data_IF_753612655088
#
_entry.id   IF_753612655088
#
_cell.length_a   1.000
_cell.length_b   1.000
_cell.length_c   1.000
_cell.angle_alpha   90.00
_cell.angle_beta   90.00
_cell.angle_gamma   90.00
#
_symmetry.space_group_name_H-M   'P 1'
#
loop_
_entity.id
_entity.type
_entity.pdbx_description
1 polymer ?
#
# COMPACT_ATOMS: atom_id res chain seq x y z
N UNK A 1 -11.53 -9.44 10.19
CA UNK A 1 -11.69 -10.54 11.21
C UNK A 1 -12.95 -9.63 12.09
N UNK A 2 -13.74 -9.75 12.10
CA UNK A 2 -15.10 -9.37 12.66
C UNK A 2 -15.15 -9.77 14.09
N UNK A 3 -14.62 -10.81 14.54
CA UNK A 3 -14.56 -10.83 15.92
C UNK A 3 -13.76 -10.29 17.04
N UNK A 4 -13.04 -9.30 16.33
CA UNK A 4 -11.95 -8.35 16.68
C UNK A 4 -12.46 -6.64 17.13
N UNK A 5 -13.38 -6.65 16.21
CA UNK A 5 -13.80 -5.26 16.09
C UNK A 5 -15.23 -5.09 17.08
N UNK A 6 -14.51 -4.59 18.23
CA UNK A 6 -15.75 -4.08 19.19
C UNK A 6 -16.44 -2.62 19.00
N UNK A 7 -17.44 -2.86 18.66
CA UNK A 7 -18.86 -1.65 18.11
C UNK A 7 -18.40 -0.52 19.23
N UNK A 8 -18.52 -0.86 20.43
CA UNK A 8 -18.32 0.13 21.76
C UNK A 8 -16.99 1.00 21.65
N UNK A 9 -15.76 0.39 21.31
CA UNK A 9 -14.27 1.18 21.15
C UNK A 9 -13.92 1.20 19.70
N UNK A 10 -14.84 0.96 18.75
CA UNK A 10 -13.72 1.13 17.27
C UNK A 10 -14.97 1.39 16.15
N UNK A 11 -14.89 2.14 15.44
CA UNK A 11 -15.31 3.05 14.53
C UNK A 11 -15.04 2.66 13.07
N UNK A 12 -15.25 2.07 12.33
CA UNK A 12 -15.26 1.91 11.07
C UNK A 12 -15.29 2.90 9.75
N UNK A 13 -14.10 3.59 9.54
CA UNK A 13 -14.32 4.88 9.04
C UNK A 13 -13.92 4.65 7.45
N UNK A 14 -13.41 4.02 6.90
CA UNK A 14 -12.93 3.72 5.46
C UNK A 14 -12.59 2.14 5.36
N UNK A 15 -12.32 1.92 3.96
CA UNK A 15 -11.50 0.33 3.58
C UNK A 15 -10.65 0.98 2.46
N UNK A 16 -9.64 0.71 2.44
CA UNK A 16 -8.54 0.86 1.78
C UNK A 16 -8.35 -0.63 1.22
N UNK A 17 -8.44 -0.36 -0.11
CA UNK A 17 -8.15 -1.55 -1.39
C UNK A 17 -7.15 -1.71 -1.97
N UNK A 18 -6.02 -2.87 -2.23
CA UNK A 18 -5.26 -2.99 -2.93
C UNK A 18 -5.06 -4.26 -3.10
N UNK A 19 -5.13 -4.94 -3.98
CA UNK A 19 -5.15 -6.13 -4.28
C UNK A 19 -5.46 -6.80 -5.95
N UNK A 20 -4.15 -6.89 -6.77
CA UNK A 20 -4.98 -7.19 -8.43
C UNK A 20 -3.77 -7.88 -9.14
N UNK A 21 -2.20 -8.15 -8.35
CA UNK A 21 -1.35 -8.67 -9.38
C UNK A 21 -1.77 -10.12 -9.70
N UNK A 22 -2.16 -10.83 -9.34
CA UNK A 22 -2.20 -12.31 -10.02
C UNK A 22 -3.65 -12.14 -11.33
N UNK A 23 -4.80 -10.96 -11.13
CA UNK A 23 -5.39 -10.51 -11.87
C UNK A 23 -4.86 -9.57 -13.53
N UNK A 24 -3.77 -9.38 -13.55
CA UNK A 24 -3.08 -8.71 -14.39
C UNK A 24 -2.21 -9.30 -15.63
N UNK A 25 -3.21 -10.93 -16.09
CA UNK A 25 -3.12 -11.51 -16.73
C UNK A 25 -3.95 -12.76 -17.47
N UNK A 26 -4.27 -12.93 -18.44
CA UNK A 26 -5.27 -14.06 -18.66
C UNK A 26 -6.59 -13.42 -19.45
N UNK A 27 -6.16 -11.91 -20.12
CA UNK A 27 -7.37 -11.45 -20.29
C UNK A 27 -8.91 -10.98 -18.53
N UNK A 28 -7.96 -11.25 -17.35
CA UNK A 28 -9.48 -11.40 -16.20
C UNK A 28 -9.57 -9.76 -15.90
N UNK A 29 -9.11 -8.56 -17.01
CA UNK A 29 -9.36 -7.34 -16.66
C UNK A 29 -11.05 -7.25 -16.75
N UNK A 30 -11.64 -8.23 -18.37
CA UNK A 30 -12.60 -8.25 -18.80
C UNK A 30 -13.91 -8.44 -17.73
N UNK A 31 -13.40 -9.02 -16.46
CA UNK A 31 -14.53 -9.71 -15.63
C UNK A 31 -14.25 -9.07 -14.32
N UNK A 32 -13.06 -7.83 -14.21
CA UNK A 32 -12.49 -7.82 -13.18
C UNK A 32 -13.58 -6.66 -12.31
N UNK A 33 -13.96 -5.46 -12.93
CA UNK A 33 -15.11 -5.08 -12.55
C UNK A 33 -16.60 -5.29 -12.04
N UNK A 34 -17.17 -6.06 -12.81
CA UNK A 34 -18.41 -6.96 -12.24
C UNK A 34 -17.40 -8.11 -11.20
N UNK A 35 -16.67 -8.58 -10.95
CA UNK A 35 -15.84 -9.47 -9.21
C UNK A 35 -15.81 -8.50 -8.48
N UNK A 36 -15.44 -7.10 -9.03
CA UNK A 36 -15.14 -6.22 -7.59
C UNK A 36 -16.28 -5.46 -7.04
N UNK A 37 -17.49 -5.12 -8.11
CA UNK A 37 -19.17 -4.97 -7.78
C UNK A 37 -19.47 -5.39 -6.46
N UNK A 38 -19.17 -6.89 -6.88
CA UNK A 38 -19.50 -8.17 -5.66
C UNK A 38 -18.73 -7.71 -4.37
N UNK A 39 -17.90 -8.02 -4.73
CA UNK A 39 -17.04 -7.69 -3.36
C UNK A 39 -17.82 -6.52 -2.33
N UNK A 40 -17.54 -5.48 -3.56
CA UNK A 40 -17.88 -4.40 -2.52
C UNK A 40 -18.99 -4.17 -2.27
N UNK A 41 -20.08 -4.35 -2.59
CA UNK A 41 -20.97 -4.51 -2.37
C UNK A 41 -21.71 -5.43 -1.07
N UNK A 42 -20.78 -6.82 -0.94
CA UNK A 42 -20.94 -7.89 -0.33
C UNK A 42 -20.48 -7.12 0.99
N UNK A 43 -19.08 -6.45 1.36
CA UNK A 43 -18.00 -5.41 2.32
C UNK A 43 -19.50 -4.72 2.89
N UNK A 44 -19.93 -3.93 2.25
CA UNK A 44 -20.47 -2.67 2.31
C UNK A 44 -22.22 -3.18 3.56
N UNK A 45 -22.42 -4.67 2.65
CA UNK A 45 -23.75 -5.23 3.36
C UNK A 45 -23.63 -5.89 4.64
N UNK A 46 -22.26 -6.75 4.74
CA UNK A 46 -21.88 -7.39 5.61
C UNK A 46 -20.85 -6.95 6.78
N UNK A 47 -21.00 -5.44 6.67
CA UNK A 47 -20.37 -4.36 7.44
C UNK A 47 -21.27 -3.38 8.08
N UNK A 48 -22.61 -3.58 7.53
CA UNK A 48 -23.85 -2.55 7.74
C UNK A 48 -23.34 -0.88 7.26
N UNK A 49 -22.43 -0.92 6.68
CA UNK A 49 -21.66 0.24 6.17
C UNK A 49 -21.59 1.24 4.87
N UNK A 50 -23.76 1.39 4.59
CA UNK A 50 -23.47 1.35 2.77
C UNK A 50 -22.53 2.58 2.02
N UNK A 51 -22.57 3.31 2.65
CA UNK A 51 -21.54 4.77 2.55
C UNK A 51 -20.19 4.53 3.16
N UNK A 52 -19.64 3.67 3.32
CA UNK A 52 -18.59 3.51 3.78
C UNK A 52 -17.31 4.18 3.18
N UNK A 53 -16.47 5.09 2.70
CA UNK A 53 -15.33 5.26 1.66
C UNK A 53 -14.65 4.02 1.48
N UNK A 54 -14.58 3.99 -0.01
CA UNK A 54 -13.76 2.94 -0.66
C UNK A 54 -12.09 3.47 -1.54
N UNK A 55 -11.04 3.40 -0.99
CA UNK A 55 -10.03 3.88 -1.22
C UNK A 55 -9.44 2.94 -2.06
N UNK A 56 -9.59 2.84 -3.54
CA UNK A 56 -8.97 1.96 -4.47
C UNK A 56 -7.75 2.43 -4.64
N UNK A 57 -6.62 1.52 -4.84
CA UNK A 57 -5.10 1.98 -5.03
C UNK A 57 -4.81 1.12 -6.26
N UNK A 58 -4.28 1.81 -7.54
CA UNK A 58 -3.78 1.14 -8.76
C UNK A 58 -2.40 0.52 -8.46
N UNK A 59 -2.25 -0.43 -10.00
CA UNK A 59 -0.79 -1.13 -10.15
C UNK A 59 0.19 -0.07 -10.04
N UNK A 60 1.60 -0.27 -9.83
CA UNK A 60 2.59 0.14 -10.54
C UNK A 60 3.20 -0.27 -11.75
N UNK A 61 3.86 1.04 -12.19
CA UNK A 61 4.48 0.53 -13.50
C UNK A 61 5.79 -0.36 -13.70
N UNK A 62 5.89 -1.03 -12.41
CA UNK A 62 7.26 -1.51 -12.72
C UNK A 62 6.54 -3.43 -13.22
N UNK A 63 5.62 -3.18 -13.15
CA UNK A 63 4.72 -5.04 -13.48
C UNK A 63 4.92 -5.12 -14.59
N UNK A 64 4.65 -6.07 -15.00
CA UNK A 64 5.46 -6.70 -16.81
C UNK A 64 7.11 -6.55 -17.20
N UNK A 65 7.70 -6.07 -16.42
CA UNK A 65 8.94 -5.86 -16.22
C UNK A 65 10.09 -7.17 -16.72
N UNK A 66 9.56 -7.68 -14.90
CA UNK A 66 11.28 -8.73 -13.81
C UNK A 66 10.18 -9.35 -12.77
N UNK A 67 11.09 -9.79 -12.57
CA UNK A 67 11.02 -11.04 -11.24
C UNK A 67 9.19 -11.58 -11.51
N UNK A 68 8.85 -11.70 -9.91
CA UNK A 68 7.41 -12.14 -9.94
C UNK A 68 6.56 -11.80 -10.62
N UNK A 69 6.83 -10.18 -11.36
CA UNK A 69 5.81 -9.10 -11.84
C UNK A 69 5.56 -9.32 -13.12
N UNK A 70 6.35 -10.13 -14.03
CA UNK A 70 6.60 -10.28 -15.60
C UNK A 70 5.65 -10.90 -15.76
N UNK A 71 4.62 -11.73 -15.33
CA UNK A 71 3.56 -12.52 -15.90
C UNK A 71 2.21 -11.25 -15.96
N UNK A 72 2.23 -10.21 -15.16
CA UNK A 72 1.60 -9.26 -14.79
C UNK A 72 1.39 -8.06 -16.42
N UNK A 73 1.27 -8.54 -17.27
CA UNK A 73 1.33 -8.09 -18.69
C UNK A 73 -0.02 -6.77 -18.50
N UNK A 74 -0.82 -7.56 -18.27
CA UNK A 74 -2.57 -6.54 -18.05
C UNK A 74 -2.74 -5.10 -17.05
N UNK A 75 -1.80 -5.00 -16.24
CA UNK A 75 -1.82 -4.08 -14.97
C UNK A 75 -2.26 -2.66 -15.51
N UNK A 76 -2.14 -2.12 -17.11
CA UNK A 76 -2.74 -1.06 -17.38
C UNK A 76 -3.93 -1.26 -17.72
N UNK A 77 -4.58 -2.56 -17.93
CA UNK A 77 -5.65 -2.72 -18.75
C UNK A 77 -6.95 -3.07 -17.21
N UNK A 78 -5.92 -3.35 -16.32
CA UNK A 78 -6.87 -3.13 -14.67
C UNK A 78 -6.94 -2.46 -13.61
N UNK A 79 -5.85 -0.95 -14.27
CA UNK A 79 -6.32 0.10 -13.80
C UNK A 79 -7.23 0.64 -14.34
N UNK A 80 -7.32 0.51 -15.71
CA UNK A 80 -8.65 1.36 -16.15
C UNK A 80 -10.02 0.79 -15.72
N UNK A 81 -9.65 -0.64 -15.35
CA UNK A 81 -11.15 -1.33 -15.08
C UNK A 81 -11.41 -0.33 -13.63
N UNK A 82 -10.40 -0.33 -12.47
CA UNK A 82 -10.20 0.11 -11.32
C UNK A 82 -10.93 1.71 -11.17
N UNK A 83 -9.81 2.73 -12.02
CA UNK A 83 -10.22 4.08 -12.31
C UNK A 83 -11.77 4.20 -12.29
N UNK A 84 -12.26 3.56 -13.99
CA UNK A 84 -13.75 3.12 -14.02
C UNK A 84 -14.88 2.98 -13.13
N UNK A 85 -14.17 1.91 -12.20
CA UNK A 85 -14.76 1.19 -10.99
C UNK A 85 -15.24 2.74 -9.86
N UNK A 86 -14.16 3.35 -9.41
CA UNK A 86 -14.14 4.26 -8.80
C UNK A 86 -14.68 5.68 -9.19
N UNK A 87 -14.91 5.83 -10.16
CA UNK A 87 -15.23 7.18 -11.17
C UNK A 87 -16.99 6.68 -10.83
N UNK A 88 -17.59 5.36 -10.98
CA UNK A 88 -19.01 5.13 -11.55
C UNK A 88 -19.94 4.71 -10.53
N UNK A 89 -18.89 4.35 -9.09
CA UNK A 89 -19.59 4.07 -8.05
C UNK A 89 -19.26 5.05 -7.13
N UNK A 90 -20.29 4.96 -6.13
CA UNK A 90 -20.60 6.40 -5.07
C UNK A 90 -19.69 5.96 -3.61
N UNK A 91 -18.90 6.81 -3.33
CA UNK A 91 -18.14 6.73 -2.07
C UNK A 91 -16.55 5.99 -2.58
N UNK A 92 -16.23 5.74 -3.94
CA UNK A 92 -15.06 5.12 -4.31
C UNK A 92 -14.62 6.02 -4.69
N UNK A 93 -12.94 6.23 -4.69
CA UNK A 93 -11.90 7.32 -4.85
C UNK A 93 -10.56 5.97 -5.11
N UNK A 94 -9.87 6.75 -6.41
CA UNK A 94 -9.28 5.91 -6.56
C UNK A 94 -8.01 6.50 -6.43
N UNK A 95 -6.61 5.95 -6.65
CA UNK A 95 -5.25 6.63 -6.12
C UNK A 95 -3.75 5.52 -6.98
N UNK A 96 -3.60 6.27 -7.99
CA UNK A 96 -2.71 6.66 -8.73
C UNK A 96 -1.29 5.85 -8.63
N UNK A 97 -0.76 4.88 -8.59
CA UNK A 97 0.41 4.40 -8.04
C UNK A 97 1.65 4.75 -9.18
N UNK A 98 1.44 5.94 -10.17
CA UNK A 98 2.22 6.03 -11.27
C UNK A 98 3.33 6.82 -10.37
N UNK A 99 4.81 6.23 -10.64
CA UNK A 99 6.21 6.58 -10.31
C UNK A 99 6.56 5.48 -8.70
N UNK A 100 5.57 4.64 -8.50
CA UNK A 100 5.87 4.05 -7.15
C UNK A 100 7.03 2.69 -7.73
N UNK A 101 8.08 2.41 -7.27
CA UNK A 101 8.73 1.43 -7.78
C UNK A 101 8.75 0.08 -6.42
N UNK A 102 9.15 -1.02 -6.85
CA UNK A 102 9.40 -2.16 -6.09
C UNK A 102 10.15 -2.85 -5.72
N UNK A 103 10.10 -3.70 -4.55
CA UNK A 103 11.21 -4.81 -4.39
C UNK A 103 11.94 -5.20 -5.44
N UNK A 104 13.23 -5.76 -5.18
CA UNK A 104 13.92 -6.78 -6.30
C UNK A 104 13.01 -7.69 -6.67
N UNK A 105 11.30 -8.28 -6.09
CA UNK A 105 11.08 -9.45 -6.45
C UNK A 105 9.77 -8.13 -8.04
N UNK A 106 10.10 -7.74 -8.36
CA UNK A 106 9.43 -6.69 -9.17
C UNK A 106 8.10 -6.68 -9.53
N UNK A 107 7.04 -7.36 -8.09
CA UNK A 107 5.94 -7.26 -7.29
C UNK A 107 5.42 -6.81 -6.61
N UNK A 108 6.05 -6.85 -5.16
CA UNK A 108 5.88 -5.94 -4.09
C UNK A 108 6.35 -4.38 -4.50
N UNK A 109 5.66 -3.39 -4.03
CA UNK A 109 6.04 -2.22 -3.70
C UNK A 109 6.98 -2.18 -2.50
N UNK A 110 7.92 -1.41 -2.97
CA UNK A 110 9.14 -1.04 -1.73
C UNK A 110 8.60 -0.26 -0.65
N UNK A 111 9.38 -0.09 0.35
CA UNK A 111 8.62 0.69 1.45
C UNK A 111 8.98 1.74 1.45
N UNK A 112 9.72 2.46 0.71
CA UNK A 112 9.35 3.98 0.31
C UNK A 112 8.48 4.40 -0.48
N UNK A 113 7.82 3.57 -1.84
CA UNK A 113 7.15 3.72 -2.38
C UNK A 113 5.70 3.33 -1.91
N UNK A 114 5.39 2.69 -0.59
CA UNK A 114 4.80 2.22 0.25
C UNK A 114 4.40 3.24 1.37
N UNK A 115 5.18 4.17 1.50
CA UNK A 115 4.97 5.52 2.38
C UNK A 115 4.28 6.68 1.36
N UNK A 116 4.54 6.90 0.04
CA UNK A 116 3.99 7.79 -0.54
C UNK A 116 2.97 7.16 -1.46
N UNK A 117 2.35 6.07 -1.54
CA UNK A 117 1.23 5.84 -1.69
C UNK A 117 0.15 5.40 -0.33
N UNK A 118 0.58 5.52 0.45
CA UNK A 118 0.07 5.92 2.69
C UNK A 118 -0.33 7.21 2.43
N UNK A 119 0.53 8.79 1.76
CA UNK A 119 0.19 9.89 1.29
C UNK A 119 -1.16 10.03 0.25
N UNK A 120 -0.96 9.47 -0.29
CA UNK A 120 -2.17 9.54 -1.64
C UNK A 120 -3.27 9.11 -1.43
N UNK A 121 -3.09 8.02 -0.34
CA UNK A 121 -4.44 6.99 0.17
C UNK A 121 -5.12 8.06 1.47
N UNK A 122 -4.17 8.51 2.11
CA UNK A 122 -4.65 9.40 3.34
C UNK A 122 -5.36 10.74 2.72
N UNK A 123 -5.01 11.45 1.46
CA UNK A 123 -5.51 12.68 0.65
C UNK A 123 -6.76 12.24 0.17
N UNK A 124 -6.37 11.06 -0.69
CA UNK A 124 -7.62 10.73 -1.05
C UNK A 124 -8.94 10.42 -0.23
N UNK A 125 -8.97 9.89 1.19
CA UNK A 125 -9.75 9.36 2.05
C UNK A 125 -10.14 10.68 2.13
N UNK A 126 -9.02 11.81 3.01
CA UNK A 126 -9.42 13.18 3.45
C UNK A 126 -10.34 14.12 2.86
N UNK A 127 -10.01 14.20 1.57
CA UNK A 127 -10.70 14.95 0.45
C UNK A 127 -11.58 14.52 0.09
N UNK A 128 -11.92 13.13 0.22
CA UNK A 128 -13.05 12.53 -0.73
C UNK A 128 -13.16 12.87 -2.05
N UNK A 129 -11.70 12.35 -2.67
CA UNK A 129 -11.36 12.72 -4.13
C UNK A 129 -10.27 11.86 -4.92
N UNK A 130 -10.33 11.19 -6.31
CA UNK A 130 -9.33 10.89 -6.56
C UNK A 130 -7.96 11.20 -6.93
N UNK A 131 -6.91 10.63 -6.69
CA UNK A 131 -5.24 11.20 -6.79
C UNK A 131 -5.09 10.08 -8.07
N UNK A 132 -5.03 11.26 -8.93
CA UNK A 132 -4.39 10.62 -10.57
C UNK A 132 -3.18 10.72 -10.88
N UNK A 133 -2.47 11.37 -10.08
CA UNK A 133 -1.22 11.77 -10.20
C UNK A 133 -0.49 11.82 -8.79
N UNK A 134 1.40 11.09 -9.10
CA UNK A 134 2.02 11.68 -7.38
C UNK A 134 1.71 13.05 -6.80
N UNK A 135 1.66 13.23 -5.45
CA UNK A 135 1.51 14.59 -4.72
C UNK A 135 2.54 15.37 -5.21
N UNK A 136 2.72 16.53 -5.40
CA UNK A 136 3.96 17.64 -5.53
C UNK A 136 4.87 17.71 -4.32
N UNK A 137 4.49 16.97 -3.42
CA UNK A 137 5.45 17.51 -1.73
C UNK A 137 5.60 15.94 -1.61
N UNK A 138 5.36 14.66 -2.11
CA UNK A 138 5.51 13.51 -1.26
C UNK A 138 6.63 13.00 -1.10
N UNK A 139 8.10 13.29 -1.99
CA UNK A 139 9.25 13.40 -1.24
C UNK A 139 9.31 13.98 0.43
N UNK A 140 9.35 14.87 0.62
CA UNK A 140 9.67 15.80 0.88
C UNK A 140 8.39 15.41 2.35
N UNK A 141 7.35 14.93 2.18
CA UNK A 141 6.27 14.52 3.55
C UNK A 141 7.27 13.13 3.83
N UNK A 142 8.01 12.13 3.28
CA UNK A 142 8.64 10.89 3.48
C UNK A 142 9.61 10.75 4.06
N UNK A 143 10.50 11.99 3.73
CA UNK A 143 11.87 12.19 3.79
C UNK A 143 11.70 13.13 5.34
N UNK A 144 10.58 13.58 5.77
CA UNK A 144 10.29 14.16 7.06
C UNK A 144 9.64 12.81 7.95
N UNK A 145 8.96 12.01 7.22
CA UNK A 145 8.68 10.70 8.34
C UNK A 145 9.81 10.13 8.64
N UNK A 146 10.59 9.85 7.81
CA UNK A 146 11.63 9.11 8.07
C UNK A 146 13.01 9.50 8.61
N UNK A 147 13.16 10.92 8.76
CA UNK A 147 13.40 11.71 9.77
C UNK A 147 13.45 11.86 11.20
N UNK A 148 12.47 11.51 11.87
CA UNK A 148 12.32 11.00 13.19
C UNK A 148 13.48 10.07 14.11
N UNK A 149 13.24 10.60 15.19
CA UNK A 149 14.02 9.85 16.13
C UNK A 149 13.69 8.37 16.33
N UNK A 150 14.10 7.31 15.73
CA UNK A 150 14.00 6.25 16.16
C UNK A 150 14.08 5.77 17.54
N UNK A 151 13.04 4.96 17.97
CA UNK A 151 13.09 4.05 19.44
C UNK A 151 14.08 2.93 19.41
N UNK A 152 14.32 2.93 20.88
CA UNK A 152 15.20 1.52 20.79
C UNK A 152 15.27 0.43 20.41
N UNK A 153 13.80 -0.02 19.94
CA UNK A 153 14.03 -1.07 19.82
C UNK A 153 14.01 -1.59 17.76
N UNK A 154 13.48 -0.33 17.42
CA UNK A 154 13.92 0.30 15.89
C UNK A 154 15.55 0.37 15.53
N UNK A 155 16.64 1.01 16.79
CA UNK A 155 18.03 1.16 16.64
C UNK A 155 18.23 -0.63 16.33
N UNK A 156 17.80 -1.30 17.30
CA UNK A 156 18.35 -2.49 17.60
C UNK A 156 18.06 -3.31 16.36
N UNK A 157 16.69 -3.45 15.37
CA UNK A 157 16.48 -4.28 14.56
C UNK A 157 17.03 -3.02 13.12
N UNK A 158 17.14 -2.29 13.14
CA UNK A 158 18.29 -1.85 12.10
C UNK A 158 20.08 -2.41 12.02
N UNK A 159 20.39 -2.40 13.17
CA UNK A 159 21.74 -3.11 13.36
C UNK A 159 21.51 -4.67 13.53
N UNK A 160 20.52 -5.00 13.56
CA UNK A 160 20.20 -6.89 13.77
C UNK A 160 20.00 -6.95 12.07
N UNK A 161 19.58 -6.17 11.14
CA UNK A 161 19.22 -6.45 10.03
C UNK A 161 20.83 -5.83 9.15
N UNK A 162 21.73 -4.92 9.74
CA UNK A 162 22.84 -4.99 8.47
C UNK A 162 23.73 -6.05 9.26
N UNK A 163 23.71 -6.77 10.34
CA UNK A 163 24.41 -7.33 10.42
C UNK A 163 24.19 -8.91 9.89
N UNK A 164 22.90 -8.90 9.86
CA UNK A 164 22.12 -10.28 8.69
C UNK A 164 22.79 -10.57 7.59
N UNK A 165 22.71 -9.00 7.11
CA UNK A 165 23.11 -8.64 5.65
C UNK A 165 25.16 -8.70 5.41
N UNK A 166 25.17 -8.88 6.38
CA UNK A 166 26.63 -8.61 5.88
C UNK A 166 27.27 -7.73 6.10
N UNK A 167 26.78 -6.65 6.46
CA UNK A 167 27.23 -5.58 5.88
C UNK A 167 28.18 -4.89 7.67
N UNK A 168 27.76 -5.11 8.92
CA UNK A 168 29.08 -5.49 9.86
C UNK A 168 29.41 -6.74 10.47
N UNK A 169 30.01 -6.38 11.61
CA UNK A 169 31.03 -7.80 12.22
C UNK A 169 30.04 -8.33 13.51
N UNK A 170 30.03 -8.99 14.05
CA UNK A 170 29.51 -9.08 14.63
C UNK A 170 30.29 -8.76 16.53
N UNK A 171 31.44 -8.06 16.14
CA UNK A 171 31.70 -7.43 17.29
C UNK A 171 31.27 -5.97 17.52
N UNK A 172 31.03 -5.56 16.02
CA UNK A 172 30.34 -4.23 15.85
C UNK A 172 29.21 -4.37 16.18
N UNK A 173 28.60 -5.03 15.74
CA UNK A 173 27.13 -5.54 15.98
C UNK A 173 27.16 -5.11 17.50
N UNK A 174 27.38 -5.94 18.08
CA UNK A 174 27.05 -6.48 19.83
C UNK A 174 27.38 -5.14 20.72
N UNK A 175 28.82 -4.32 19.85
CA UNK A 175 28.94 -2.90 20.16
C UNK A 175 28.01 -2.08 20.25
N UNK A 176 27.32 -1.64 18.92
CA UNK A 176 26.06 -0.99 18.83
C UNK A 176 25.23 -1.29 19.87
N UNK A 177 24.64 -2.64 20.02
CA UNK A 177 23.37 -2.97 20.64
C UNK A 177 23.69 -2.84 22.02
N UNK A 178 25.05 -2.78 22.65
CA UNK A 178 25.07 -2.60 23.99
C UNK A 178 25.20 -1.07 23.97
N UNK A 179 25.64 0.11 23.05
CA UNK A 179 25.88 1.60 23.30
C UNK A 179 24.07 1.89 23.40
N UNK A 180 23.20 1.46 22.17
CA UNK A 180 21.95 1.59 21.96
C UNK A 180 20.89 1.43 23.84
N UNK A 181 21.37 0.01 24.18
CA UNK A 181 20.85 -0.10 25.68
C UNK A 181 21.40 0.78 26.72
N UNK A 182 22.66 1.44 27.00
CA UNK A 182 22.86 2.27 27.50
C UNK A 182 22.61 3.85 27.54
N UNK A 183 22.31 4.02 26.73
CA UNK A 183 21.42 5.37 25.68
C UNK A 183 19.80 5.45 26.63
#
# INVERSE_FOLDING_TARGET
NKSKFDKESSELVGILWNQWENDSKNGNYKVYYKKLLVIIEALRKELNAPDIPIIIGGLGDFLGKEGFGKSCTEYTLINKELEKFAFEQDNCYFVSAEGLTSNPDGIHIDAISQRKFGLRYFEAFSNKDHILKPLANENELVDLICSRDHTKSEKIYMQSMDFALGKISYDEFISQVTKINND
#
